data_IF_577615668994
#
_entry.id   IF_577615668994
#
_cell.length_a   1.000
_cell.length_b   1.000
_cell.length_c   1.000
_cell.angle_alpha   90.00
_cell.angle_beta   90.00
_cell.angle_gamma   90.00
#
_symmetry.space_group_name_H-M   'P 1'
#
loop_
_entity.id
_entity.type
_entity.pdbx_description
1 polymer ?
#
# COMPACT_ATOMS: atom_id res chain seq x y z
N UNK A 1 -16.73 46.69 -10.07
CA UNK A 1 -17.26 45.01 -9.65
C UNK A 1 -16.33 44.01 -9.86
N UNK A 2 -15.75 43.72 -8.78
CA UNK A 2 -14.64 42.77 -8.95
C UNK A 2 -15.53 41.21 -9.61
N UNK A 3 -15.41 40.48 -10.14
CA UNK A 3 -15.61 39.16 -10.50
C UNK A 3 -15.34 38.39 -9.70
N UNK A 4 -16.36 37.68 -8.71
CA UNK A 4 -16.52 36.40 -7.90
C UNK A 4 -15.92 35.51 -8.48
N UNK A 5 -14.77 34.41 -8.13
CA UNK A 5 -14.24 33.49 -9.02
C UNK A 5 -15.46 32.22 -9.11
N UNK A 6 -15.74 31.92 -9.99
CA UNK A 6 -16.76 31.07 -10.16
C UNK A 6 -15.59 29.52 -9.88
N UNK A 7 -16.15 29.38 -8.89
CA UNK A 7 -16.06 27.67 -8.26
C UNK A 7 -16.07 27.34 -9.35
N UNK A 8 -14.97 26.07 -10.49
CA UNK A 8 -15.29 25.77 -11.27
C UNK A 8 -16.23 24.16 -10.63
N UNK A 9 -17.20 24.18 -10.99
CA UNK A 9 -17.69 22.51 -10.57
C UNK A 9 -17.18 21.38 -11.04
N UNK A 10 -16.46 20.82 -10.24
CA UNK A 10 -16.05 19.39 -10.79
C UNK A 10 -16.96 18.64 -10.97
N UNK A 11 -17.00 17.89 -11.93
CA UNK A 11 -17.95 17.40 -12.68
C UNK A 11 -18.20 16.05 -11.78
N UNK A 12 -19.70 15.61 -11.60
CA UNK A 12 -19.77 14.12 -10.78
C UNK A 12 -19.28 13.03 -11.73
N UNK A 13 -18.87 12.95 -12.65
CA UNK A 13 -18.36 12.11 -13.62
C UNK A 13 -16.94 11.91 -13.25
N UNK A 14 -16.35 12.86 -13.17
CA UNK A 14 -14.62 12.94 -12.76
C UNK A 14 -14.10 12.08 -11.50
N UNK A 15 -14.96 12.00 -10.89
CA UNK A 15 -15.17 11.53 -9.19
C UNK A 15 -15.43 9.65 -9.41
N UNK A 16 -16.72 9.84 -10.29
CA UNK A 16 -16.97 8.27 -10.24
C UNK A 16 -16.40 7.78 -11.24
N UNK A 17 -15.61 8.06 -12.42
CA UNK A 17 -14.43 7.34 -12.77
C UNK A 17 -13.18 7.55 -12.06
N UNK A 18 -12.83 7.74 -11.16
CA UNK A 18 -11.29 7.69 -10.38
C UNK A 18 -12.19 6.53 -9.18
N UNK A 19 -13.64 7.06 -8.75
CA UNK A 19 -13.86 5.27 -7.70
C UNK A 19 -13.85 4.24 -8.17
N UNK A 20 -14.15 4.55 -9.82
CA UNK A 20 -14.22 2.73 -10.52
C UNK A 20 -12.97 2.87 -10.72
N UNK A 21 -12.46 3.18 -11.79
CA UNK A 21 -10.85 2.73 -11.87
C UNK A 21 -10.15 1.90 -10.37
N UNK A 22 -10.30 2.80 -9.27
CA UNK A 22 -9.63 1.97 -7.83
C UNK A 22 -10.38 1.15 -7.64
N UNK A 23 -11.96 0.67 -8.25
CA UNK A 23 -12.74 -0.33 -7.19
C UNK A 23 -12.34 -1.60 -8.23
N UNK A 24 -12.05 -1.08 -9.52
CA UNK A 24 -11.86 -2.19 -10.60
C UNK A 24 -10.66 -3.13 -10.45
N UNK A 25 -9.46 -1.65 -10.40
CA UNK A 25 -8.29 -1.95 -10.13
C UNK A 25 -7.80 -3.06 -8.81
N UNK A 26 -8.62 -2.52 -7.78
CA UNK A 26 -8.65 -3.35 -6.41
C UNK A 26 -9.00 -4.65 -7.00
N UNK A 27 -10.65 -5.09 -7.59
CA UNK A 27 -10.95 -6.21 -8.06
C UNK A 27 -9.78 -7.12 -8.50
N UNK A 28 -9.51 -6.65 -10.06
CA UNK A 28 -8.31 -7.27 -10.50
C UNK A 28 -7.35 -8.07 -9.66
N UNK A 29 -6.64 -6.98 -8.56
CA UNK A 29 -5.66 -7.50 -7.90
C UNK A 29 -6.17 -8.68 -6.97
N UNK A 30 -7.62 -8.61 -6.63
CA UNK A 30 -7.89 -9.63 -5.56
C UNK A 30 -7.94 -10.85 -6.73
N UNK A 31 -8.65 -10.60 -7.57
CA UNK A 31 -9.07 -11.88 -8.88
C UNK A 31 -7.51 -12.30 -9.20
N UNK A 32 -6.48 -11.99 -9.54
CA UNK A 32 -5.12 -12.51 -9.67
C UNK A 32 -4.75 -12.80 -8.39
N UNK A 33 -4.85 -13.02 -7.37
CA UNK A 33 -4.94 -13.70 -5.90
C UNK A 33 -5.59 -14.68 -5.57
N UNK A 34 -7.18 -14.67 -6.15
CA UNK A 34 -7.90 -15.97 -5.89
C UNK A 34 -7.29 -16.90 -7.09
N UNK A 35 -6.77 -16.48 -8.12
CA UNK A 35 -6.81 -17.52 -9.14
C UNK A 35 -5.33 -18.44 -9.02
N UNK A 36 -4.54 -18.16 -7.78
CA UNK A 36 -3.13 -18.51 -7.09
C UNK A 36 -3.60 -19.32 -5.98
N UNK A 37 -4.66 -19.52 -5.68
CA UNK A 37 -4.99 -19.69 -4.72
C UNK A 37 -5.43 -21.55 -4.52
N UNK A 38 -4.94 -22.61 -3.71
CA UNK A 38 -4.93 -23.92 -3.35
C UNK A 38 -5.91 -24.33 -2.57
N UNK A 39 -6.31 -25.85 -2.46
CA UNK A 39 -6.80 -26.17 -1.56
C UNK A 39 -6.38 -26.74 0.31
N UNK A 40 -4.57 -26.65 -0.22
CA UNK A 40 -3.90 -26.43 0.78
C UNK A 40 -4.28 -24.89 1.64
N UNK A 41 -4.18 -24.20 1.13
CA UNK A 41 -4.58 -22.31 1.51
C UNK A 41 -5.45 -21.99 2.74
N UNK A 42 -6.90 -23.39 2.84
CA UNK A 42 -7.81 -23.44 3.64
C UNK A 42 -7.84 -24.73 4.27
N UNK A 43 -6.82 -25.46 4.24
CA UNK A 43 -7.07 -26.79 5.14
C UNK A 43 -6.75 -26.83 6.55
N UNK A 44 -6.77 -25.23 7.11
CA UNK A 44 -6.16 -25.54 8.57
C UNK A 44 -6.62 -23.84 8.99
N UNK A 45 -6.99 -24.07 10.83
CA UNK A 45 -6.97 -22.32 10.90
C UNK A 45 -5.41 -21.72 10.39
N UNK A 46 -4.17 -22.13 10.48
CA UNK A 46 -3.30 -21.22 9.85
C UNK A 46 -3.14 -21.16 8.44
N UNK A 47 -3.61 -22.21 7.98
CA UNK A 47 -3.41 -21.61 6.37
C UNK A 47 -4.69 -20.54 6.31
N UNK A 48 -5.98 -20.73 6.82
CA UNK A 48 -6.69 -19.55 6.51
C UNK A 48 -6.13 -18.04 6.82
N UNK A 49 -5.48 -18.45 8.04
CA UNK A 49 -4.74 -17.01 8.75
C UNK A 49 -3.80 -16.50 7.80
N UNK A 50 -3.01 -17.08 7.23
CA UNK A 50 -1.89 -16.59 5.65
C UNK A 50 -2.68 -16.42 4.64
N UNK A 51 -3.70 -16.97 3.97
CA UNK A 51 -4.32 -16.91 3.11
C UNK A 51 -5.23 -15.36 3.34
N UNK A 52 -5.89 -15.25 4.55
CA UNK A 52 -6.19 -13.42 4.89
C UNK A 52 -5.01 -12.34 5.08
N UNK A 53 -3.98 -13.00 5.70
CA UNK A 53 -2.85 -12.32 5.85
C UNK A 53 -2.52 -11.88 4.17
N UNK A 54 -2.31 -12.33 3.30
CA UNK A 54 -1.78 -12.02 1.96
C UNK A 54 -2.83 -11.54 1.13
N UNK A 55 -4.40 -11.43 1.26
CA UNK A 55 -5.17 -10.38 0.83
C UNK A 55 -5.50 -9.14 1.52
N UNK A 56 -4.74 -9.21 3.05
CA UNK A 56 -5.07 -8.34 3.63
C UNK A 56 -3.28 -7.14 3.25
N UNK A 57 -1.98 -7.83 2.82
CA UNK A 57 -0.99 -7.28 2.21
C UNK A 57 -1.24 -6.89 0.53
N UNK A 58 -1.77 -7.70 -0.12
CA UNK A 58 -2.07 -6.81 -1.31
C UNK A 58 -3.11 -5.55 -1.58
N UNK A 59 -4.19 -6.30 -0.52
CA UNK A 59 -5.06 -4.36 -0.46
C UNK A 59 -4.53 -3.37 0.19
N UNK A 60 -3.69 -3.62 1.41
CA UNK A 60 -2.98 -2.61 1.99
C UNK A 60 -1.76 -1.83 0.50
N UNK A 61 -1.13 -2.52 0.25
CA UNK A 61 -0.16 -1.90 -0.52
C UNK A 61 -0.71 -1.43 -1.93
N UNK A 62 -1.47 -2.05 -2.11
CA UNK A 62 -2.89 -1.32 -2.95
C UNK A 62 -3.19 0.58 -2.76
N UNK A 63 -3.82 0.55 -1.24
CA UNK A 63 -4.30 1.47 -0.89
C UNK A 63 -3.14 2.13 -1.06
N UNK A 64 -1.60 2.11 -0.59
CA UNK A 64 -0.75 2.57 -0.51
C UNK A 64 -0.08 3.54 -2.02
N UNK A 65 -0.28 2.85 -3.02
CA UNK A 65 0.39 2.88 -4.21
C UNK A 65 -0.98 3.76 -4.77
N UNK A 66 -2.19 3.53 -4.57
CA UNK A 66 -3.47 4.79 -5.09
C UNK A 66 -3.33 5.83 -4.27
N UNK A 67 -3.45 5.97 -3.15
CA UNK A 67 -3.09 7.29 -2.15
C UNK A 67 -1.94 8.17 -2.42
N UNK A 68 -0.75 7.54 -2.82
CA UNK A 68 0.47 8.18 -3.87
C UNK A 68 -0.06 8.92 -5.12
N UNK A 69 -1.06 8.17 -5.96
CA UNK A 69 -1.17 8.82 -6.70
C UNK A 69 -2.13 10.04 -6.93
N UNK A 70 -2.97 9.65 -5.66
CA UNK A 70 -4.01 10.70 -4.99
C UNK A 70 -3.07 12.27 -5.17
N UNK A 71 -2.06 12.20 -4.43
CA UNK A 71 -1.02 13.02 -3.95
C UNK A 71 0.45 13.36 -4.88
N UNK A 72 0.49 12.50 -6.09
CA UNK A 72 1.10 12.89 -6.61
C UNK A 72 1.16 14.28 -7.76
N UNK A 73 0.01 14.79 -7.59
CA UNK A 73 0.20 16.35 -8.71
C UNK A 73 -0.16 16.05 -10.38
N UNK A 74 -0.74 14.70 -10.14
CA UNK A 74 -1.30 14.81 -11.72
C UNK A 74 -2.46 15.53 -12.43
N UNK A 75 -1.99 16.32 -13.60
CA UNK A 75 -2.57 17.68 -13.98
C UNK A 75 -4.47 17.26 -13.92
N UNK A 76 -4.01 16.08 -14.82
CA UNK A 76 -5.27 15.13 -15.65
C UNK A 76 -6.13 14.82 -14.23
N UNK A 77 -5.68 14.35 -13.62
CA UNK A 77 -6.03 13.88 -12.08
C UNK A 77 -7.08 15.17 -11.04
N UNK A 78 -6.26 15.71 -11.06
CA UNK A 78 -6.44 17.34 -10.22
C UNK A 78 -7.81 17.70 -10.71
N UNK A 79 -7.33 17.99 -12.33
CA UNK A 79 -8.79 18.80 -13.52
C UNK A 79 -9.52 17.92 -13.32
N UNK A 80 -9.84 16.62 -13.04
CA UNK A 80 -11.20 15.83 -12.89
C UNK A 80 -11.82 15.99 -11.62
N UNK A 81 -10.60 15.64 -10.57
CA UNK A 81 -11.73 15.53 -9.09
C UNK A 81 -11.09 16.49 -8.47
N UNK A 82 -10.17 17.34 -8.29
CA UNK A 82 -10.06 18.33 -7.22
C UNK A 82 -9.48 17.92 -6.35
N UNK A 83 -7.94 18.67 -6.29
CA UNK A 83 -6.51 18.44 -5.23
C UNK A 83 -7.58 18.64 -4.55
N UNK A 84 -8.36 19.17 -3.11
CA UNK A 84 -8.51 18.96 -2.02
C UNK A 84 -9.53 17.27 -2.05
N UNK A 85 -10.71 17.22 -2.50
CA UNK A 85 -10.73 15.73 -2.91
C UNK A 85 -9.86 14.81 -2.48
N UNK A 86 -8.70 14.87 -3.25
CA UNK A 86 -7.57 13.75 -3.79
C UNK A 86 -7.04 13.78 -2.61
N UNK A 87 -6.56 14.79 -1.68
CA UNK A 87 -6.16 15.22 -0.39
C UNK A 87 -6.82 14.23 0.54
N UNK A 88 -8.28 14.50 0.72
CA UNK A 88 -9.29 14.10 1.97
C UNK A 88 -8.77 12.45 1.74
N UNK A 89 -9.31 11.61 0.63
CA UNK A 89 -9.41 10.34 -0.06
C UNK A 89 -8.23 9.63 0.55
N UNK A 90 -6.36 10.29 0.24
CA UNK A 90 -5.26 10.09 0.62
C UNK A 90 -5.63 9.67 2.29
N UNK A 91 -6.06 10.56 2.93
CA UNK A 91 -6.22 10.60 4.29
C UNK A 91 -7.18 9.84 5.13
N UNK A 92 -7.85 9.05 3.89
CA UNK A 92 -8.62 8.05 4.35
C UNK A 92 -8.44 6.82 3.97
N UNK A 93 -7.99 6.74 2.79
CA UNK A 93 -7.21 5.44 2.73
C UNK A 93 -5.91 4.67 3.41
N UNK A 94 -5.03 5.90 3.73
CA UNK A 94 -3.89 5.96 4.44
C UNK A 94 -3.85 5.35 5.86
N UNK A 95 -4.91 5.95 6.27
CA UNK A 95 -5.06 4.73 8.15
C UNK A 95 -5.09 3.36 7.25
N UNK A 96 -5.98 2.64 6.15
CA UNK A 96 -6.45 1.57 5.70
C UNK A 96 -5.58 0.37 5.58
N UNK A 97 -4.56 1.21 4.62
CA UNK A 97 -3.07 0.51 4.16
C UNK A 97 -2.30 0.57 5.41
N UNK A 98 -2.09 0.85 6.34
CA UNK A 98 -1.16 0.99 7.34
C UNK A 98 -1.62 -0.32 8.80
N UNK A 99 -3.35 -0.09 8.51
CA UNK A 99 -3.91 -1.71 9.54
C UNK A 99 -3.93 -2.57 8.72
N UNK A 100 -4.10 -2.76 7.05
CA UNK A 100 -4.58 -4.10 6.43
C UNK A 100 -2.50 -4.68 6.44
N UNK A 101 -1.39 -3.66 5.92
CA UNK A 101 0.16 -4.32 6.42
C UNK A 101 0.28 -4.58 7.63
N UNK A 102 0.10 -4.02 8.81
CA UNK A 102 0.38 -4.46 10.25
C UNK A 102 -0.33 -5.93 10.73
N UNK A 103 -1.93 -5.80 10.05
CA UNK A 103 -2.60 -7.42 10.04
C UNK A 103 -1.76 -8.61 9.00
N UNK A 104 -1.16 -8.22 8.51
CA UNK A 104 -0.50 -9.37 6.97
C UNK A 104 0.69 -9.31 8.03
N UNK A 105 1.62 -8.65 8.70
CA UNK A 105 2.77 -9.05 9.51
C UNK A 105 2.71 -9.82 10.82
N UNK A 106 1.10 -9.18 11.39
CA UNK A 106 0.87 -9.93 12.27
C UNK A 106 0.53 -11.46 12.09
N UNK A 107 -0.47 -11.70 11.16
CA UNK A 107 -0.92 -12.98 10.88
C UNK A 107 -0.20 -14.07 9.88
N UNK A 108 0.71 -13.42 9.06
CA UNK A 108 1.65 -13.87 8.68
C UNK A 108 2.55 -14.59 9.38
N UNK A 109 3.19 -14.21 10.69
CA UNK A 109 4.43 -14.59 11.58
C UNK A 109 3.43 -15.54 12.03
N UNK A 110 1.84 -15.02 12.74
CA UNK A 110 1.53 -16.10 13.62
C UNK A 110 1.04 -17.40 13.03
N UNK A 111 0.54 -17.23 11.45
CA UNK A 111 0.04 -18.52 10.68
C UNK A 111 1.72 -19.42 10.36
N UNK A 112 2.50 -18.97 10.30
CA UNK A 112 3.88 -19.75 10.34
C UNK A 112 4.31 -20.28 11.38
N UNK A 113 4.37 -19.72 12.57
CA UNK A 113 4.40 -20.20 13.73
C UNK A 113 3.72 -21.02 14.28
N UNK A 114 2.44 -20.69 14.06
CA UNK A 114 1.63 -22.00 14.51
C UNK A 114 1.91 -23.04 13.73
N UNK A 115 2.07 -23.18 12.21
CA UNK A 115 1.85 -24.71 11.51
C UNK A 115 3.36 -25.22 12.24
N UNK A 116 4.59 -23.91 12.36
CA UNK A 116 5.84 -25.04 12.78
C UNK A 116 5.77 -25.18 14.49
N UNK A 117 4.98 -24.98 15.34
CA UNK A 117 5.21 -25.14 16.54
C UNK A 117 6.03 -24.69 17.06
N UNK A 118 6.84 -23.14 16.65
CA UNK A 118 7.39 -22.56 17.24
C UNK A 118 7.46 -21.09 17.79
N UNK A 119 7.91 -20.20 18.73
CA UNK A 119 7.48 -19.35 18.90
C UNK A 119 7.23 -17.92 18.35
N UNK A 120 6.80 -16.57 17.80
CA UNK A 120 6.58 -15.83 16.96
C UNK A 120 7.87 -15.53 17.12
N UNK A 121 9.01 -14.92 18.01
CA UNK A 121 10.18 -14.32 17.45
C UNK A 121 10.76 -14.88 17.05
N UNK A 122 11.18 -16.02 17.15
CA UNK A 122 11.78 -17.26 16.42
C UNK A 122 11.17 -17.66 14.55
N UNK A 123 9.64 -17.32 14.61
CA UNK A 123 9.31 -17.40 13.07
C UNK A 123 9.80 -16.27 12.70
N UNK A 124 9.53 -14.70 13.21
CA UNK A 124 10.19 -13.97 12.79
C UNK A 124 11.52 -13.86 12.25
N UNK A 125 12.94 -14.10 13.16
CA UNK A 125 13.97 -14.82 12.69
C UNK A 125 14.22 -15.41 11.77
N UNK A 126 13.28 -16.00 11.57
CA UNK A 126 13.64 -17.37 10.21
C UNK A 126 13.40 -16.53 9.22
N UNK A 127 12.23 -16.18 9.16
CA UNK A 127 11.93 -15.07 7.87
C UNK A 127 12.38 -14.04 7.57
N UNK A 128 13.86 -13.43 8.61
CA UNK A 128 14.51 -12.66 7.94
C UNK A 128 16.06 -13.38 7.86
N UNK A 129 16.28 -14.40 7.95
CA UNK A 129 17.37 -15.22 7.70
C UNK A 129 16.83 -16.32 6.29
N UNK A 130 16.03 -16.64 6.34
CA UNK A 130 15.51 -17.26 5.02
C UNK A 130 14.87 -16.60 4.10
N UNK A 131 14.40 -16.01 3.59
CA UNK A 131 13.22 -15.41 2.67
C UNK A 131 14.27 -14.19 2.06
N UNK A 132 14.35 -14.05 1.07
CA UNK A 132 15.35 -13.18 0.31
C UNK A 132 14.44 -11.33 0.22
N UNK A 133 15.16 -10.98 0.91
CA UNK A 133 14.70 -9.23 0.77
C UNK A 133 13.89 -8.88 1.98
N UNK A 134 14.10 -9.83 2.93
CA UNK A 134 13.22 -9.60 4.35
C UNK A 134 13.48 -8.54 4.97
N UNK A 135 14.80 -7.91 4.99
CA UNK A 135 15.38 -6.97 5.98
C UNK A 135 14.68 -5.73 5.39
N UNK A 136 15.16 -5.44 4.19
CA UNK A 136 14.27 -4.11 3.38
C UNK A 136 13.08 -4.19 3.71
N UNK A 137 12.03 -5.48 3.49
CA UNK A 137 10.62 -5.11 3.86
C UNK A 137 10.60 -4.68 5.25
N UNK A 138 10.98 -5.42 5.93
CA UNK A 138 11.12 -5.25 8.00
C UNK A 138 11.39 -3.46 7.80
N UNK A 139 12.88 -2.92 7.26
CA UNK A 139 13.14 -1.25 7.55
C UNK A 139 11.60 -0.51 6.92
N UNK A 140 11.17 -0.91 5.82
CA UNK A 140 10.21 -0.18 5.52
C UNK A 140 8.57 -0.47 5.58
N UNK A 141 8.58 -1.55 6.74
CA UNK A 141 7.31 -1.57 8.05
C UNK A 141 7.90 -0.74 8.87
N UNK A 142 8.78 -0.35 9.68
CA UNK A 142 8.61 -0.14 10.63
C UNK A 142 8.97 1.37 9.80
N UNK A 143 9.66 2.20 8.68
CA UNK A 143 9.15 3.69 8.43
C UNK A 143 7.31 3.31 7.99
N UNK A 144 6.79 2.83 7.60
CA UNK A 144 5.81 2.86 7.16
C UNK A 144 4.73 3.29 9.13
N UNK A 145 5.18 2.39 9.90
CA UNK A 145 4.35 2.47 11.31
C UNK A 145 5.36 3.93 11.67
N UNK A 146 6.52 4.25 11.73
CA UNK A 146 6.66 5.75 12.26
C UNK A 146 5.66 6.63 11.71
N UNK A 147 5.74 6.66 10.22
CA UNK A 147 4.38 7.43 9.61
C UNK A 147 3.38 7.55 9.86
N UNK A 148 2.69 6.39 9.87
CA UNK A 148 1.91 6.08 10.73
C UNK A 148 1.11 6.98 11.92
N UNK A 149 2.05 6.50 12.96
CA UNK A 149 1.92 7.39 14.44
C UNK A 149 2.60 8.46 14.41
N UNK A 150 3.36 9.24 13.34
CA UNK A 150 3.61 10.80 13.58
C UNK A 150 2.40 11.33 12.78
N UNK A 151 1.39 11.05 12.47
CA UNK A 151 0.38 11.21 11.15
C UNK A 151 -0.65 11.29 12.26
N UNK A 152 -1.17 10.61 13.26
CA UNK A 152 -1.69 10.77 14.24
C UNK A 152 -2.12 11.89 14.62
N UNK A 153 -3.34 12.04 14.45
CA UNK A 153 -3.80 13.85 15.27
C UNK A 153 -2.59 14.35 16.73
N UNK A 154 -2.95 13.49 17.83
CA UNK A 154 -2.08 14.00 19.28
C UNK A 154 -0.38 13.82 18.68
N UNK A 155 0.10 13.36 17.75
CA UNK A 155 1.50 13.29 17.72
C UNK A 155 1.69 14.25 16.93
N UNK A 156 0.85 14.40 15.80
CA UNK A 156 1.43 15.72 14.60
C UNK A 156 1.10 16.70 15.38
N UNK A 157 0.55 17.06 16.48
CA UNK A 157 -0.08 18.72 17.24
C UNK A 157 1.35 18.85 18.09
N UNK A 158 2.16 17.36 18.08
CA UNK A 158 3.17 17.63 19.11
C UNK A 158 4.65 18.37 18.33
N UNK A 159 4.68 17.99 16.97
CA UNK A 159 5.73 17.95 15.87
C UNK A 159 5.66 19.53 15.14
N UNK A 160 7.12 19.46 14.55
CA UNK A 160 7.10 20.62 13.40
C UNK A 160 6.53 20.47 12.49
N UNK A 161 6.35 20.78 11.08
CA UNK A 161 5.66 20.67 9.78
C UNK A 161 6.95 19.91 9.38
N UNK A 162 8.09 20.63 8.96
CA UNK A 162 9.30 19.98 8.46
C UNK A 162 9.32 18.48 8.92
N UNK A 163 9.82 18.10 10.37
CA UNK A 163 9.89 17.03 10.90
C UNK A 163 8.85 15.96 10.30
N UNK A 164 7.75 16.43 10.69
CA UNK A 164 6.67 15.68 9.82
C UNK A 164 6.43 15.30 8.38
N UNK A 165 6.79 16.36 8.05
CA UNK A 165 7.12 16.01 6.50
C UNK A 165 8.26 15.27 6.19
N UNK A 166 9.28 15.21 6.63
CA UNK A 166 10.62 14.31 6.45
C UNK A 166 9.92 13.31 6.60
N UNK A 167 9.93 12.57 7.33
CA UNK A 167 9.52 11.28 8.40
C UNK A 167 7.88 10.98 7.23
N UNK A 168 7.29 11.67 6.30
CA UNK A 168 6.25 11.14 5.89
C UNK A 168 6.55 11.20 4.40
N UNK A 169 7.64 11.20 3.87
CA UNK A 169 7.90 11.62 2.94
C UNK A 169 8.75 10.23 2.54
N UNK A 170 9.76 9.84 4.05
CA UNK A 170 9.88 8.15 3.89
C UNK A 170 9.18 7.23 3.39
N UNK A 171 7.85 7.28 3.65
CA UNK A 171 6.84 6.52 2.90
C UNK A 171 7.29 6.16 1.34
N UNK A 172 7.77 7.03 0.93
CA UNK A 172 8.21 6.18 -0.83
C UNK A 172 9.22 5.04 -0.89
N UNK A 173 10.29 5.21 0.27
CA UNK A 173 11.43 4.76 0.80
C UNK A 173 10.86 3.38 1.02
N UNK A 174 9.69 3.45 2.21
CA UNK A 174 9.27 2.05 2.57
C UNK A 174 8.49 1.19 1.35
N UNK A 175 7.48 1.59 0.73
CA UNK A 175 7.00 0.99 -0.38
C UNK A 175 7.77 0.32 -1.35
N UNK A 176 9.06 1.70 -1.85
CA UNK A 176 9.67 0.51 -3.11
C UNK A 176 10.96 -0.34 -1.92
N UNK A 177 10.91 0.21 -0.49
CA UNK A 177 12.50 -1.39 0.18
C UNK A 177 10.90 -2.19 0.31
N UNK A 178 9.38 -2.31 0.07
CA UNK A 178 9.06 -3.84 0.60
C UNK A 178 8.58 -4.43 -1.36
N UNK A 179 8.85 -3.83 -2.08
CA UNK A 179 8.61 -3.90 -3.43
C UNK A 179 9.13 -5.66 -3.74
N UNK A 180 10.55 -5.75 -3.42
CA UNK A 180 11.17 -6.66 -3.85
C UNK A 180 10.64 -8.03 -2.99
N UNK A 181 10.70 -8.08 -1.29
CA UNK A 181 9.82 -9.22 -0.43
C UNK A 181 8.52 -9.68 -1.60
N UNK A 182 7.84 -8.82 -1.97
CA UNK A 182 6.11 -9.30 -2.48
C UNK A 182 7.01 -9.93 -3.86
N UNK A 183 7.39 -9.81 -5.02
CA UNK A 183 7.82 -10.43 -5.70
C UNK A 183 8.57 -11.71 -6.11
N UNK A 184 9.25 -11.56 -4.98
CA UNK A 184 10.11 -12.89 -4.76
C UNK A 184 9.32 -13.93 -4.33
N UNK A 185 8.64 -13.51 -3.07
CA UNK A 185 7.97 -14.19 -1.81
C UNK A 185 6.55 -14.05 -1.73
N UNK A 186 5.91 -13.52 -2.64
CA UNK A 186 4.00 -13.49 -2.41
C UNK A 186 3.35 -14.62 -3.71
N UNK A 187 2.86 -15.47 -3.02
CA UNK A 187 2.03 -16.62 -3.68
C UNK A 187 1.52 -15.96 -4.84
N UNK A 188 0.99 -14.83 -5.20
CA UNK A 188 0.65 -14.33 -6.13
C UNK A 188 1.52 -14.01 -7.81
N UNK A 189 2.67 -14.26 -7.29
CA UNK A 189 4.14 -13.72 -7.94
C UNK A 189 4.53 -14.42 -8.48
N UNK A 190 5.01 -15.49 -7.05
CA UNK A 190 6.16 -17.14 -7.59
C UNK A 190 5.60 -18.00 -8.29
N UNK A 191 6.40 -18.20 -9.91
CA UNK A 191 5.40 -19.05 -11.11
C UNK A 191 4.04 -17.90 -11.92
N UNK A 192 4.17 -16.91 -11.59
CA UNK A 192 3.34 -16.00 -12.34
C UNK A 192 3.68 -14.99 -12.91
N UNK A 193 4.37 -14.92 -13.92
CA UNK A 193 5.05 -13.78 -14.60
C UNK A 193 4.33 -12.86 -15.20
N UNK A 194 2.66 -12.51 -15.42
CA UNK A 194 1.65 -11.92 -15.54
C UNK A 194 1.44 -10.81 -14.68
N UNK A 195 1.10 -11.96 -13.27
CA UNK A 195 1.58 -11.76 -12.31
C UNK A 195 2.24 -10.06 -11.46
N UNK A 196 3.32 -10.38 -11.75
CA UNK A 196 5.01 -10.18 -11.43
C UNK A 196 4.57 -8.60 -12.45
N UNK A 197 4.30 -8.97 -13.98
CA UNK A 197 4.28 -7.62 -14.68
C UNK A 197 3.37 -6.64 -14.55
N UNK A 198 1.99 -7.04 -13.78
CA UNK A 198 1.06 -6.28 -12.87
C UNK A 198 1.37 -5.53 -12.28
N UNK A 199 1.91 -6.16 -11.60
CA UNK A 199 2.40 -5.49 -9.82
C UNK A 199 3.45 -4.01 -10.10
N UNK A 200 4.56 -5.01 -11.53
CA UNK A 200 5.95 -4.04 -11.34
C UNK A 200 5.74 -2.91 -12.02
N UNK A 201 4.67 -2.86 -13.29
CA UNK A 201 3.60 -1.85 -14.16
C UNK A 201 2.74 -0.90 -12.87
N UNK A 202 2.28 -1.00 -12.09
CA UNK A 202 1.92 -0.15 -10.70
C UNK A 202 2.71 0.53 -10.07
N UNK A 203 3.88 -0.58 -9.63
CA UNK A 203 4.76 0.40 -8.95
C UNK A 203 5.60 1.23 -9.98
N UNK A 204 5.86 0.77 -11.08
CA UNK A 204 6.88 1.80 -12.30
C UNK A 204 6.04 2.87 -12.74
N UNK A 205 4.74 2.74 -12.54
CA UNK A 205 3.67 3.83 -12.61
C UNK A 205 3.64 4.99 -11.28
N UNK A 206 3.43 4.68 -10.53
CA UNK A 206 3.67 5.28 -9.50
C UNK A 206 5.13 5.92 -9.22
N UNK A 207 5.92 5.35 -9.03
CA UNK A 207 7.41 5.78 -9.53
C UNK A 207 7.21 7.22 -10.40
N UNK A 208 6.93 6.48 -11.55
CA UNK A 208 7.14 7.91 -12.51
C UNK A 208 5.62 9.01 -12.43
N UNK A 209 4.95 8.68 -12.08
CA UNK A 209 4.06 10.36 -11.45
C UNK A 209 4.76 10.78 -10.77
N UNK A 210 5.30 10.44 -9.61
CA UNK A 210 6.09 11.38 -8.10
C UNK A 210 7.04 11.23 -8.98
N UNK A 211 7.93 11.12 -9.30
CA UNK A 211 9.25 11.66 -10.34
C UNK A 211 8.72 13.10 -11.24
N UNK A 212 7.89 12.70 -11.71
CA UNK A 212 7.73 13.71 -13.02
C UNK A 212 6.64 14.76 -12.37
N UNK A 213 5.15 14.23 -11.97
CA UNK A 213 4.49 15.43 -11.15
C UNK A 213 4.89 15.53 -9.78
N UNK A 214 5.54 15.08 -8.88
CA UNK A 214 5.63 16.05 -7.80
C UNK A 214 7.16 16.11 -7.59
N UNK A 215 8.22 15.87 -7.97
CA UNK A 215 9.64 16.26 -7.79
C UNK A 215 9.92 17.65 -9.20
N UNK A 216 9.30 17.23 -10.43
CA UNK A 216 9.44 18.00 -11.40
C UNK A 216 10.68 18.12 -12.17
N UNK A 217 10.87 16.58 -12.26
CA UNK A 217 12.15 16.27 -12.98
C UNK A 217 11.73 15.97 -14.28
#
# INVERSE_FOLDING_TARGET
MKSVPTFRKHTAAGVDWAAWLLGVGLGFTLALQATTMRASDINSVYSVIASISRLAALTGTYFAIVGIFFVARIPAVERGVGHDRLVAWHRKLGPWSLYLILLHVLFIVLSFAGQDHIPLYKEMWTFLQTFPWMWPALAGFILMMLAGVTSYRKARAKMSYETWWIIHIYTYVAIAASFMHQVLNGQMFVNHPLNRLYWTALYVLMAAAVVIYRFGI
#
